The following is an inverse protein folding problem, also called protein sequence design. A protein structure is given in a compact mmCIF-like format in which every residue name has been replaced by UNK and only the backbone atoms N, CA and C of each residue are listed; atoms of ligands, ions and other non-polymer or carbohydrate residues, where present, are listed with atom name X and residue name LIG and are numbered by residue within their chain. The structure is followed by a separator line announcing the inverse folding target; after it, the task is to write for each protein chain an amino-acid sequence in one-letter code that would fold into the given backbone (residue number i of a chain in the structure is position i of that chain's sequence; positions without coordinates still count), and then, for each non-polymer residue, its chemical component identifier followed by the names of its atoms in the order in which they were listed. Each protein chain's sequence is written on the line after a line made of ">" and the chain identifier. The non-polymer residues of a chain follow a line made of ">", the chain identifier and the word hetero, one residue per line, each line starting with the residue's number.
data_IF_943238088331
#
_entry.id   IF_943238088331
#
_cell.length_a   1.000
_cell.length_b   1.000
_cell.length_c   1.000
_cell.angle_alpha   90.00
_cell.angle_beta   90.00
_cell.angle_gamma   90.00
#
_symmetry.space_group_name_H-M   'P 1'
#
loop_
_entity.id
_entity.type
_entity.pdbx_description
1 polymer ?
#
# COMPACT_ATOMS: atom_id res chain seq x y z
N UNK A 1 19.77 13.76 -0.80
CA UNK A 1 18.86 14.80 0.02
C UNK A 1 18.85 14.35 1.27
N UNK A 2 18.43 15.32 2.39
CA UNK A 2 17.56 14.72 3.68
C UNK A 2 16.19 14.58 3.51
N UNK A 3 15.45 13.43 3.71
CA UNK A 3 13.70 13.73 3.58
C UNK A 3 13.10 13.87 4.52
N UNK A 4 11.98 14.90 4.24
CA UNK A 4 10.92 15.78 4.84
C UNK A 4 9.56 15.03 4.78
N UNK A 5 9.31 14.41 5.36
CA UNK A 5 8.50 13.34 5.36
C UNK A 5 7.53 14.47 4.50
N UNK A 6 6.91 15.24 5.71
CA UNK A 6 5.57 16.28 5.20
C UNK A 6 5.80 17.04 3.88
N UNK A 7 7.08 17.41 3.73
CA UNK A 7 7.08 17.81 2.39
C UNK A 7 6.85 16.93 0.90
N UNK A 8 7.52 15.42 1.25
CA UNK A 8 7.46 14.32 -0.21
C UNK A 8 6.11 14.40 -0.04
N UNK A 9 5.18 14.29 0.40
CA UNK A 9 3.81 13.69 0.51
C UNK A 9 3.00 14.48 -0.01
N UNK A 10 3.43 15.84 0.04
CA UNK A 10 2.55 16.98 -0.35
C UNK A 10 2.78 16.93 -2.14
N UNK A 11 3.86 16.29 -2.75
CA UNK A 11 4.36 16.19 -3.98
C UNK A 11 3.49 15.47 -4.97
N UNK A 12 3.50 15.42 -6.21
CA UNK A 12 2.85 14.76 -6.83
C UNK A 12 3.23 12.98 -6.98
N UNK A 13 4.50 12.94 -6.42
CA UNK A 13 5.00 11.77 -6.59
C UNK A 13 4.49 11.37 -5.22
N UNK A 14 4.38 11.86 -3.99
CA UNK A 14 3.53 11.41 -2.42
C UNK A 14 2.52 11.32 -2.64
N UNK A 15 1.81 11.81 -3.61
CA UNK A 15 0.30 11.81 -3.45
C UNK A 15 -0.07 10.18 -4.71
N UNK A 16 0.77 10.24 -5.39
CA UNK A 16 0.58 9.15 -6.14
C UNK A 16 1.08 7.99 -4.97
N UNK A 17 2.18 7.65 -4.39
CA UNK A 17 2.63 7.03 -3.91
C UNK A 17 0.87 6.67 -2.59
N UNK A 18 0.64 7.39 -1.74
CA UNK A 18 -0.21 7.32 -1.20
C UNK A 18 -1.83 6.70 -1.56
N UNK A 19 -1.70 7.15 -3.30
CA UNK A 19 -3.21 6.41 -3.60
C UNK A 19 -2.84 5.21 -4.22
N UNK A 20 -1.87 4.94 -4.50
CA UNK A 20 -1.09 3.38 -4.49
C UNK A 20 -1.01 2.64 -3.89
N UNK A 21 -0.56 3.04 -2.74
CA UNK A 21 -0.67 2.33 -1.25
C UNK A 21 -2.18 1.96 -1.17
N UNK A 22 -3.00 2.78 -0.86
CA UNK A 22 -4.61 2.97 -0.64
C UNK A 22 -5.33 1.88 -1.03
N UNK A 23 -5.07 2.21 -2.79
CA UNK A 23 -5.48 1.30 -3.66
C UNK A 23 -5.23 -0.30 -3.74
N UNK A 24 -4.16 -0.48 -3.15
CA UNK A 24 -3.13 -1.62 -3.24
C UNK A 24 -4.05 -2.45 -1.85
N UNK A 25 -3.82 -1.67 -0.66
CA UNK A 25 -4.77 -2.17 0.71
C UNK A 25 -6.05 -3.06 0.29
N UNK A 26 -6.49 -1.90 -0.67
CA UNK A 26 -8.37 -2.48 -1.09
C UNK A 26 -8.49 -3.56 -1.75
N UNK A 27 -7.55 -3.41 -2.82
CA UNK A 27 -7.32 -4.83 -3.74
C UNK A 27 -6.72 -6.39 -3.23
N UNK A 28 -5.93 -5.88 -2.26
CA UNK A 28 -6.11 -7.41 -1.66
C UNK A 28 -7.12 -7.58 -0.47
N UNK A 29 -7.81 -6.61 0.24
CA UNK A 29 -9.12 -7.26 0.64
C UNK A 29 -10.24 -7.57 -0.44
N UNK A 30 -10.26 -6.95 -1.17
CA UNK A 30 -11.52 -7.31 -2.54
C UNK A 30 -10.70 -8.92 -2.80
N UNK A 31 -9.74 -8.91 -3.47
CA UNK A 31 -8.80 -10.13 -3.47
C UNK A 31 -9.07 -11.25 -2.54
N UNK A 32 -9.16 -11.38 -1.26
CA UNK A 32 -8.93 -12.22 -0.54
C UNK A 32 -10.54 -12.36 -0.17
N UNK A 33 -11.81 -11.84 -0.49
CA UNK A 33 -12.94 -11.39 -0.67
C UNK A 33 -13.66 -12.51 -1.92
N UNK A 34 -13.05 -12.37 -2.85
CA UNK A 34 -13.08 -12.98 -4.55
C UNK A 34 -12.69 -14.59 -4.31
N UNK A 35 -11.50 -14.63 -3.77
CA UNK A 35 -10.54 -15.85 -3.41
C UNK A 35 -11.62 -17.00 -3.62
N UNK A 36 -11.42 -18.15 -4.71
CA UNK A 36 -12.43 -19.24 -4.69
C UNK A 36 -11.98 -20.29 -3.25
N UNK A 37 -12.97 -20.56 -2.44
CA UNK A 37 -13.14 -21.48 -1.71
C UNK A 37 -12.85 -20.81 -0.12
N UNK A 38 -12.65 -19.28 -0.25
CA UNK A 38 -12.55 -18.37 0.70
C UNK A 38 -13.98 -17.00 1.03
N UNK A 39 -14.16 -16.71 -0.41
CA UNK A 39 -15.35 -15.95 -0.39
C UNK A 39 -15.93 -16.34 -2.08
N UNK A 40 -17.09 -15.59 -2.36
CA UNK A 40 -17.47 -15.74 -3.62
C UNK A 40 -16.73 -14.92 -4.70
N UNK A 41 -16.62 -15.45 -5.74
CA UNK A 41 -15.48 -15.80 -6.81
C UNK A 41 -16.13 -14.44 -8.08
N UNK A 42 -17.57 -14.64 -7.61
CA UNK A 42 -18.38 -13.49 -8.83
C UNK A 42 -18.44 -12.18 -7.80
N UNK A 43 -18.14 -12.43 -6.68
CA UNK A 43 -18.30 -10.79 -5.29
C UNK A 43 -17.50 -9.71 -6.11
N UNK A 44 -18.23 -8.64 -6.53
CA UNK A 44 -17.64 -7.03 -7.12
C UNK A 44 -17.02 -7.36 -8.49
N UNK A 45 -15.94 -7.24 -8.69
CA UNK A 45 -15.32 -7.39 -9.46
C UNK A 45 -14.25 -8.41 -10.26
N UNK A 46 -14.91 -9.45 -8.96
CA UNK A 46 -13.98 -10.86 -9.45
C UNK A 46 -12.64 -10.78 -9.09
N UNK A 47 -12.09 -12.43 -9.09
CA UNK A 47 -10.67 -12.79 -8.52
C UNK A 47 -9.67 -12.20 -9.21
N UNK A 48 -9.89 -12.34 -10.56
CA UNK A 48 -8.92 -12.10 -11.52
C UNK A 48 -8.70 -10.62 -11.69
N UNK A 49 -9.75 -9.36 -11.75
CA UNK A 49 -9.33 -8.22 -11.76
C UNK A 49 -8.34 -8.13 -10.61
N UNK A 50 -9.14 -8.17 -9.32
CA UNK A 50 -8.92 -7.82 -8.13
C UNK A 50 -7.01 -8.43 -8.26
N UNK A 51 -6.68 -9.25 -8.48
CA UNK A 51 -5.30 -9.98 -8.70
C UNK A 51 -4.53 -9.30 -9.49
N UNK A 52 -4.63 -8.39 -10.79
CA UNK A 52 -4.49 -7.70 -11.68
C UNK A 52 -4.07 -6.54 -10.91
N UNK A 53 -5.12 -6.04 -10.35
CA UNK A 53 -4.71 -4.43 -9.80
C UNK A 53 -3.80 -4.82 -8.06
N UNK A 54 -3.80 -6.28 -7.78
CA UNK A 54 -2.83 -5.90 -6.65
C UNK A 54 -1.55 -6.21 -7.04
N UNK A 55 -1.15 -6.88 -8.64
CA UNK A 55 0.05 -6.90 -9.48
C UNK A 55 0.78 -5.49 -9.74
N UNK A 56 -0.41 -5.05 -10.29
CA UNK A 56 0.25 -3.46 -11.04
C UNK A 56 0.10 -2.25 -9.54
N UNK A 57 0.18 -2.44 -8.58
CA UNK A 57 0.07 -1.78 -7.12
C UNK A 57 1.14 -1.95 -6.45
N UNK A 58 1.82 -3.34 -7.05
CA UNK A 58 3.32 -3.69 -6.11
C UNK A 58 4.51 -3.30 -7.25
N UNK A 59 3.86 -3.60 -8.82
CA UNK A 59 4.66 -3.17 -9.55
C UNK A 59 5.20 -1.38 -9.67
N UNK A 60 4.34 -0.44 -9.42
CA UNK A 60 4.22 0.65 -8.86
C UNK A 60 5.33 1.14 -7.78
N UNK A 61 4.53 0.31 -6.49
CA UNK A 61 5.38 0.72 -5.37
C UNK A 61 7.28 0.05 -5.14
N UNK A 62 7.18 -0.92 -5.92
CA UNK A 62 8.82 -1.27 -6.36
C UNK A 62 9.26 -0.25 -7.15
N UNK A 63 8.80 0.61 -8.12
CA UNK A 63 9.46 1.62 -8.53
C UNK A 63 9.59 3.26 -7.49
N UNK A 64 8.90 3.09 -6.56
CA UNK A 64 8.81 3.96 -5.82
C UNK A 64 9.75 3.86 -4.51
N UNK A 65 9.95 2.39 -4.17
CA UNK A 65 11.40 2.16 -3.29
C UNK A 65 12.36 1.98 -4.04
N UNK A 66 12.16 1.80 -5.60
CA UNK A 66 13.51 2.39 -5.96
C UNK A 66 14.28 4.00 -6.21
N UNK A 67 12.77 4.65 -6.16
CA UNK A 67 13.36 6.11 -6.53
C UNK A 67 13.39 6.42 -4.98
N UNK A 68 12.87 6.48 -4.08
CA UNK A 68 13.12 6.55 -2.84
C UNK A 68 14.52 6.53 -2.06
N UNK A 69 14.92 5.37 -2.48
CA UNK A 69 16.43 4.77 -2.07
C UNK A 69 17.24 5.68 -2.55
N UNK A 70 17.19 6.03 -3.96
CA UNK A 70 17.96 6.55 -4.95
C UNK A 70 18.28 7.83 -4.30
N UNK A 71 16.95 8.86 -4.32
CA UNK A 71 17.26 10.21 -4.00
C UNK A 71 17.25 10.75 -2.58
N UNK A 72 16.63 9.62 -1.56
CA UNK A 72 17.06 9.88 -0.27
C UNK A 72 18.25 9.25 0.50
N UNK A 73 18.23 8.05 -0.04
CA UNK A 73 19.27 6.91 0.68
C UNK A 73 18.77 6.00 1.76
N UNK A 74 17.18 5.84 1.86
CA UNK A 74 16.44 5.13 3.03
C UNK A 74 15.38 4.26 1.99
N UNK A 75 15.92 2.91 2.89
CA UNK A 75 14.65 2.10 2.52
C UNK A 75 13.63 1.68 3.09
N UNK A 76 12.15 1.79 2.52
CA UNK A 76 10.95 1.59 2.88
C UNK A 76 10.53 0.34 2.50
N UNK A 77 9.37 -0.33 3.66
CA UNK A 77 8.87 -1.51 3.23
C UNK A 77 7.20 -1.22 3.20
N UNK A 78 6.48 -1.50 2.60
CA UNK A 78 5.17 -1.80 2.59
C UNK A 78 4.40 -2.55 3.75
N UNK A 79 4.07 -2.26 4.88
CA UNK A 79 3.76 -3.14 6.10
C UNK A 79 2.16 -3.12 5.84
N UNK A 80 1.16 -4.49 5.88
CA UNK A 80 -0.02 -4.37 6.35
C UNK A 80 -0.35 -5.61 7.65
N UNK A 81 -1.44 -5.03 8.45
CA UNK A 81 -2.20 -6.11 9.25
C UNK A 81 -3.53 -6.22 9.60
N UNK A 82 -4.04 -6.60 10.34
CA UNK A 82 -5.57 -6.62 10.62
C UNK A 82 -5.93 -5.17 11.39
N UNK A 83 -4.73 -4.50 11.99
CA UNK A 83 -5.41 -3.14 12.82
C UNK A 83 -4.59 -1.39 11.59
N UNK A 84 -3.43 -1.93 10.84
CA UNK A 84 -3.50 -1.21 10.28
C UNK A 84 -2.43 -1.07 8.89
N UNK A 85 -2.38 -0.49 7.82
CA UNK A 85 -1.38 -0.68 6.97
C UNK A 85 -0.37 0.60 6.40
N UNK A 86 0.99 0.72 5.72
CA UNK A 86 1.27 2.04 5.47
C UNK A 86 2.98 1.32 5.12
N UNK A 87 3.77 2.58 5.00
CA UNK A 87 5.15 2.57 4.35
C UNK A 87 5.99 2.97 5.61
N UNK A 88 7.06 1.82 5.77
CA UNK A 88 7.92 2.06 7.18
C UNK A 88 9.24 1.65 6.69
N UNK A 89 10.31 2.24 7.37
CA UNK A 89 11.73 1.58 7.65
C UNK A 89 11.64 0.37 8.04
N UNK A 90 12.80 -0.69 7.85
CA UNK A 90 12.91 -2.20 8.37
C UNK A 90 12.60 -2.60 10.25
N UNK A 91 12.60 -1.28 10.96
CA UNK A 91 12.33 -1.44 12.19
C UNK A 91 10.97 -0.48 12.93
N UNK A 92 10.79 0.18 11.83
CA UNK A 92 9.29 1.05 11.79
C UNK A 92 9.33 1.87 13.17
N UNK A 93 10.52 2.57 12.67
CA UNK A 93 10.70 3.83 13.37
C UNK A 93 10.35 5.27 12.65
N UNK A 94 10.34 4.86 11.37
CA UNK A 94 10.19 5.94 10.27
C UNK A 94 9.19 5.54 9.78
N UNK A 95 7.93 6.00 9.47
CA UNK A 95 7.07 6.15 8.60
C UNK A 95 6.47 7.35 7.47
N UNK A 96 6.60 6.66 6.19
CA UNK A 96 6.00 8.22 5.29
C UNK A 96 4.27 7.79 5.33
N UNK A 97 3.83 6.88 5.36
CA UNK A 97 2.22 7.29 5.74
C UNK A 97 1.95 5.95 6.64
N UNK A 98 1.31 5.91 7.29
CA UNK A 98 0.54 4.86 8.16
C UNK A 98 -1.47 5.15 8.32
N UNK A 99 -2.27 3.97 7.91
CA UNK A 99 -3.57 4.39 8.19
C UNK A 99 -3.51 3.19 8.98
N UNK A 100 -4.74 3.47 10.00
CA UNK A 100 -5.20 2.52 10.91
C UNK A 100 -6.45 2.49 10.46
N UNK A 101 -6.84 1.01 10.88
CA UNK A 101 -8.01 1.08 10.93
C UNK A 101 -9.14 1.25 11.36
N UNK A 102 -10.33 1.19 11.46
CA UNK A 102 -11.26 1.90 12.24
C UNK A 102 -11.63 0.30 12.45
N UNK A 103 -11.83 -0.16 14.13
CA UNK A 103 -12.87 -1.05 13.83
C UNK A 103 -14.05 -0.78 13.99
N UNK A 104 -14.80 -1.33 13.45
CA UNK A 104 -15.74 -1.41 12.79
C UNK A 104 -16.72 -1.95 13.91
N UNK A 105 -17.05 -1.79 15.09
CA UNK A 105 -17.49 -1.40 17.09
C UNK A 105 -18.90 -2.34 16.27
N UNK A 106 -19.29 -3.07 15.89
CA UNK A 106 -20.26 -3.58 15.26
C UNK A 106 -21.26 -3.77 16.57
#
# INVERSE_FOLDING_TARGET
>A
MKLNIKKFMMTEMGGELEETIKAWDQALEERRKATPGIGDPDQGLGFGYWDRTCKSCQDRWEVFKLAIRQFYGIEFNFTRTDEYFGICNDDETIWLMKENREEERQ
#
